data_IF_715744547638
#
_entry.id   IF_715744547638
#
_cell.length_a   1.000
_cell.length_b   1.000
_cell.length_c   1.000
_cell.angle_alpha   90.00
_cell.angle_beta   90.00
_cell.angle_gamma   90.00
#
_symmetry.space_group_name_H-M   'P 1'
#
loop_
_entity.id
_entity.type
_entity.pdbx_description
1 polymer ?
#
# COMPACT_ATOMS: atom_id res chain seq x y z
N UNK A 1 -37.48 36.39 22.68
CA UNK A 1 -37.16 35.76 21.64
C UNK A 1 -35.47 34.88 22.70
N UNK A 2 -36.09 33.55 22.89
CA UNK A 2 -35.83 32.08 22.83
C UNK A 2 -34.47 31.85 22.02
N UNK A 3 -33.63 31.52 23.25
CA UNK A 3 -32.83 30.40 23.14
C UNK A 3 -32.72 29.71 21.74
N UNK A 4 -31.40 28.83 22.26
CA UNK A 4 -30.21 27.59 21.57
C UNK A 4 -30.57 26.97 20.36
N UNK A 5 -29.24 26.21 20.09
CA UNK A 5 -29.62 24.98 19.57
C UNK A 5 -28.66 25.16 18.00
N UNK A 6 -28.10 24.37 17.46
CA UNK A 6 -27.78 22.98 17.99
C UNK A 6 -26.48 22.80 17.10
N UNK A 7 -24.96 22.26 17.27
CA UNK A 7 -24.51 21.66 16.65
C UNK A 7 -25.12 20.39 15.85
N UNK A 8 -24.78 19.86 14.90
CA UNK A 8 -25.31 18.62 14.87
C UNK A 8 -24.13 17.80 13.90
N UNK A 9 -23.46 16.80 14.67
CA UNK A 9 -22.73 15.87 14.47
C UNK A 9 -22.98 14.95 13.39
N UNK A 10 -22.50 14.77 12.21
CA UNK A 10 -23.52 13.93 10.86
C UNK A 10 -22.45 12.72 11.26
N UNK A 11 -22.46 11.60 11.90
CA UNK A 11 -21.99 10.49 11.58
C UNK A 11 -22.76 9.48 10.68
N UNK A 12 -21.81 8.71 9.88
CA UNK A 12 -22.66 8.17 9.11
C UNK A 12 -23.11 6.45 9.57
N UNK A 13 -24.44 6.50 9.15
CA UNK A 13 -25.35 5.47 9.54
C UNK A 13 -25.08 4.71 8.52
N UNK A 14 -24.60 2.96 8.38
CA UNK A 14 -25.09 2.66 7.18
C UNK A 14 -26.20 1.43 7.79
N UNK A 15 -27.02 1.27 6.52
CA UNK A 15 -28.09 0.04 6.93
C UNK A 15 -27.83 -0.96 6.15
N UNK A 16 -27.49 -1.79 6.49
CA UNK A 16 -27.77 -3.35 5.91
C UNK A 16 -29.10 -3.85 5.87
N UNK A 17 -29.25 -3.98 4.80
CA UNK A 17 -30.61 -5.06 4.38
C UNK A 17 -29.99 -6.07 3.47
N UNK A 18 -30.09 -6.80 3.93
CA UNK A 18 -29.21 -8.79 3.61
C UNK A 18 -30.52 -9.52 3.05
N UNK A 19 -30.36 -9.86 1.70
CA UNK A 19 -30.31 -11.39 1.13
C UNK A 19 -29.69 -11.87 -0.16
N UNK A 20 -29.29 -12.94 0.40
CA UNK A 20 -29.34 -14.57 0.30
C UNK A 20 -29.03 -14.85 -1.37
N UNK A 21 -28.06 -15.46 -1.62
CA UNK A 21 -28.12 -17.29 -1.95
C UNK A 21 -26.52 -17.58 -2.34
N UNK A 22 -26.71 -18.78 -0.85
CA UNK A 22 -25.89 -20.16 -1.56
C UNK A 22 -24.67 -20.51 -2.10
N UNK A 23 -24.12 -21.34 -1.38
CA UNK A 23 -22.78 -22.79 -1.69
C UNK A 23 -22.01 -22.53 -2.77
N UNK A 24 -20.78 -22.78 -2.18
CA UNK A 24 -19.40 -23.85 -2.33
C UNK A 24 -18.52 -23.59 -1.11
N UNK A 25 -18.32 -24.63 -0.82
CA UNK A 25 -17.26 -24.81 0.67
C UNK A 25 -16.06 -24.80 0.58
N UNK A 26 -14.89 -23.68 1.15
CA UNK A 26 -13.55 -24.02 1.41
C UNK A 26 -12.84 -23.47 2.65
N UNK A 27 -13.40 -23.91 3.84
CA UNK A 27 -13.30 -23.54 5.13
C UNK A 27 -11.48 -23.60 5.43
N UNK A 28 -10.81 -22.50 5.69
CA UNK A 28 -9.77 -22.36 6.25
C UNK A 28 -10.78 -21.08 7.16
N UNK A 29 -10.93 -21.34 8.42
CA UNK A 29 -11.55 -20.06 9.20
C UNK A 29 -10.26 -19.65 10.36
N UNK A 30 -10.49 -18.65 10.78
CA UNK A 30 -11.77 -17.55 11.54
C UNK A 30 -11.81 -15.98 11.91
N UNK A 31 -12.66 -15.33 12.18
CA UNK A 31 -12.66 -14.23 12.81
C UNK A 31 -13.01 -13.11 11.85
N UNK A 32 -13.99 -12.76 11.58
CA UNK A 32 -14.18 -11.45 10.89
C UNK A 32 -13.85 -10.68 12.37
N UNK A 33 -12.55 -9.82 12.06
CA UNK A 33 -12.48 -8.65 12.50
C UNK A 33 -12.93 -7.90 11.70
N UNK A 34 -13.42 -6.38 12.17
CA UNK A 34 -13.53 -5.74 11.60
C UNK A 34 -12.51 -4.71 11.85
N UNK A 35 -11.62 -5.30 11.13
CA UNK A 35 -9.91 -5.16 11.24
C UNK A 35 -9.17 -5.51 10.25
N UNK A 36 -8.34 -4.73 8.95
CA UNK A 36 -7.99 -4.34 8.46
C UNK A 36 -7.52 -5.78 7.31
N UNK A 37 -7.95 -6.42 5.97
CA UNK A 37 -8.06 -7.47 4.95
C UNK A 37 -6.50 -8.07 5.96
N UNK A 38 -6.17 -9.24 5.68
CA UNK A 38 -4.76 -9.89 6.00
C UNK A 38 -3.63 -9.56 5.08
N UNK A 39 -2.67 -8.89 6.00
CA UNK A 39 -1.87 -8.96 4.90
C UNK A 39 -0.94 -9.99 4.47
N UNK A 40 -0.44 -10.58 3.09
CA UNK A 40 0.42 -11.42 2.54
C UNK A 40 1.28 -10.34 2.34
N UNK A 41 2.62 -11.56 1.81
CA UNK A 41 3.63 -11.16 1.08
C UNK A 41 3.63 -10.07 0.39
N UNK A 42 3.08 -10.58 -1.12
CA UNK A 42 2.92 -9.71 -1.88
C UNK A 42 2.26 -8.48 -1.99
N UNK A 43 0.97 -8.15 -0.82
CA UNK A 43 0.40 -6.73 -0.23
C UNK A 43 1.71 -5.88 0.72
N UNK A 44 2.05 -6.62 0.85
CA UNK A 44 3.77 -6.17 1.67
C UNK A 44 4.44 -5.18 1.04
N UNK A 45 4.59 -5.96 0.08
CA UNK A 45 5.81 -5.84 -0.72
C UNK A 45 5.69 -4.99 -1.90
N UNK A 46 4.00 -5.38 -2.24
CA UNK A 46 3.71 -3.81 -2.74
C UNK A 46 3.22 -2.20 -2.29
N UNK A 47 3.09 -2.48 -0.75
CA UNK A 47 3.20 -1.31 -0.07
C UNK A 47 4.13 -0.18 0.27
N UNK A 48 5.61 -1.32 -0.05
CA UNK A 48 6.48 -0.78 0.29
C UNK A 48 7.36 -0.29 -0.82
N UNK A 49 6.93 -0.83 -2.16
CA UNK A 49 6.96 -0.33 -3.47
C UNK A 49 6.11 0.88 -3.35
N UNK A 50 4.92 1.35 -2.92
CA UNK A 50 4.34 2.44 -3.51
C UNK A 50 4.72 3.63 -2.64
N UNK A 51 5.39 3.22 -1.31
CA UNK A 51 6.58 4.11 -0.53
C UNK A 51 7.31 4.58 -1.44
N UNK A 52 8.68 3.80 -1.89
CA UNK A 52 9.55 3.99 -2.19
C UNK A 52 8.95 5.53 -4.05
N UNK A 53 7.96 4.54 -4.49
CA UNK A 53 7.52 6.01 -5.48
C UNK A 53 6.89 6.94 -5.07
N UNK A 54 6.16 6.91 -3.86
CA UNK A 54 5.83 8.31 -3.47
C UNK A 54 7.15 8.93 -2.90
N UNK A 55 8.32 8.32 -2.08
CA UNK A 55 9.21 9.04 -1.91
C UNK A 55 10.16 9.46 -3.35
N UNK A 56 9.88 8.89 -4.13
CA UNK A 56 10.96 9.30 -5.70
C UNK A 56 10.15 10.39 -6.29
N UNK A 57 8.64 10.95 -5.23
CA UNK A 57 7.55 11.52 -6.24
C UNK A 57 7.29 11.30 -7.49
N UNK A 58 7.00 9.89 -7.92
CA UNK A 58 6.71 9.67 -8.93
C UNK A 58 4.78 9.33 -9.08
N UNK A 59 4.70 9.06 -7.52
CA UNK A 59 3.38 9.25 -6.87
C UNK A 59 3.35 10.46 -6.57
N UNK A 60 2.16 11.30 -6.80
CA UNK A 60 1.74 12.62 -6.26
C UNK A 60 1.42 12.39 -4.74
N UNK A 61 1.51 13.86 -4.19
CA UNK A 61 0.31 13.79 -2.82
C UNK A 61 -1.03 13.44 -3.00
N UNK A 62 -1.26 12.14 -2.37
CA UNK A 62 -2.59 11.22 -2.10
C UNK A 62 -3.92 12.13 -1.68
N UNK A 63 -3.54 13.24 -0.70
CA UNK A 63 -4.60 14.40 0.19
C UNK A 63 -4.17 15.92 -1.10
N UNK A 64 -3.54 16.00 -1.99
CA UNK A 64 -3.50 17.17 -2.49
C UNK A 64 -3.36 16.63 -4.37
N UNK A 65 -3.08 15.73 -4.63
CA UNK A 65 -3.27 15.56 -6.02
C UNK A 65 -1.97 16.05 -6.82
N UNK A 66 -1.08 16.73 -6.05
CA UNK A 66 0.02 17.81 -6.57
C UNK A 66 1.35 16.42 -6.60
N UNK A 67 2.16 16.81 -7.72
CA UNK A 67 3.61 16.22 -7.38
C UNK A 67 4.02 16.41 -6.33
N UNK A 68 5.17 15.67 -5.76
CA UNK A 68 5.92 15.80 -4.77
C UNK A 68 6.77 17.08 -5.03
N UNK A 69 6.83 18.29 -4.59
CA UNK A 69 7.50 19.20 -4.64
C UNK A 69 9.63 18.70 -4.44
N UNK A 70 9.61 17.68 -3.51
CA UNK A 70 10.98 17.32 -3.30
C UNK A 70 11.12 16.03 -2.88
N UNK A 71 11.38 15.40 -3.66
CA UNK A 71 11.87 13.73 -4.07
C UNK A 71 12.79 13.36 -2.67
N UNK A 72 12.38 12.65 -1.78
CA UNK A 72 13.47 12.10 -0.74
C UNK A 72 14.22 10.72 -1.39
N UNK A 73 15.45 11.33 -1.74
CA UNK A 73 16.01 9.87 -2.26
C UNK A 73 16.44 9.13 -1.61
N UNK A 74 16.88 9.53 -0.37
CA UNK A 74 17.25 8.71 1.09
C UNK A 74 16.46 7.84 1.25
N UNK A 75 15.02 8.18 1.81
CA UNK A 75 13.78 7.40 2.13
C UNK A 75 13.80 6.74 1.24
N UNK A 76 13.70 6.92 -0.45
CA UNK A 76 13.53 5.74 -1.54
C UNK A 76 14.66 4.45 -1.45
N UNK A 77 15.94 5.01 -1.41
CA UNK A 77 16.93 4.53 -1.39
C UNK A 77 16.66 3.11 -0.14
N UNK A 78 16.10 3.69 1.00
CA UNK A 78 16.34 2.85 2.33
C UNK A 78 15.44 2.08 2.02
N UNK A 79 13.90 2.00 1.33
CA UNK A 79 12.90 0.86 1.03
C UNK A 79 13.40 0.17 0.03
N UNK A 80 14.11 0.36 -0.80
CA UNK A 80 14.89 -0.40 -2.10
C UNK A 80 15.82 -1.55 -1.66
N UNK A 81 16.39 -1.06 -0.11
CA UNK A 81 17.35 -1.57 -0.05
C UNK A 81 16.94 -2.39 1.09
N UNK A 82 15.83 -2.28 1.81
CA UNK A 82 15.21 -3.15 2.33
C UNK A 82 13.97 -4.13 1.79
N UNK A 83 13.73 -3.99 0.41
CA UNK A 83 13.39 -4.87 -0.35
C UNK A 83 14.42 -5.94 -0.99
N UNK A 84 15.43 -5.47 -0.57
CA UNK A 84 16.59 -6.66 -1.22
C UNK A 84 16.83 -7.18 -0.27
N UNK A 85 16.98 -6.61 0.96
CA UNK A 85 17.24 -7.69 2.38
C UNK A 85 16.14 -8.77 2.15
N UNK A 86 15.04 -8.36 2.15
CA UNK A 86 13.41 -9.05 1.90
C UNK A 86 13.97 -10.15 0.93
N UNK A 87 14.12 -9.65 -0.26
CA UNK A 87 14.28 -11.32 -0.92
C UNK A 87 15.72 -11.83 -0.71
N UNK A 88 16.65 -11.51 0.10
CA UNK A 88 17.75 -12.28 0.27
C UNK A 88 17.52 -13.13 1.40
N UNK A 89 16.59 -13.03 2.33
CA UNK A 89 16.44 -13.30 3.47
C UNK A 89 15.05 -14.22 3.72
N UNK A 90 14.26 -14.19 2.16
CA UNK A 90 13.19 -14.93 1.83
C UNK A 90 13.14 -15.73 0.81
N UNK A 91 14.45 -15.65 0.59
CA UNK A 91 14.77 -17.01 -0.40
C UNK A 91 14.68 -18.11 -0.33
N UNK A 92 14.32 -19.38 -1.32
CA UNK A 92 13.95 -20.74 -0.92
C UNK A 92 12.38 -20.52 0.11
N UNK A 93 11.45 -19.64 0.48
CA UNK A 93 10.61 -19.71 1.31
C UNK A 93 9.77 -18.95 0.21
N UNK A 94 9.67 -18.05 -0.84
CA UNK A 94 9.00 -17.55 -1.42
C UNK A 94 8.81 -18.87 -2.71
N UNK A 95 6.82 -18.27 -3.41
CA UNK A 95 6.78 -19.37 -4.35
C UNK A 95 7.20 -18.87 -5.99
N UNK A 96 6.80 -18.76 -6.96
CA UNK A 96 7.59 -18.01 -8.30
C UNK A 96 6.67 -16.70 -8.24
N UNK A 97 5.20 -16.60 -8.16
CA UNK A 97 4.71 -15.74 -8.29
C UNK A 97 5.07 -14.69 -7.35
N UNK A 98 5.46 -14.53 -6.18
CA UNK A 98 6.15 -13.94 -5.34
C UNK A 98 7.71 -13.42 -5.82
N UNK A 99 8.15 -14.55 -6.32
CA UNK A 99 9.56 -14.50 -7.13
C UNK A 99 9.78 -13.45 -7.55
N UNK A 100 8.72 -13.74 -8.73
CA UNK A 100 8.28 -12.93 -9.52
C UNK A 100 8.00 -11.16 -9.40
N UNK A 101 7.13 -11.24 -8.17
CA UNK A 101 6.62 -9.84 -8.21
C UNK A 101 7.98 -9.24 -7.19
N UNK A 102 8.49 -9.86 -6.70
CA UNK A 102 9.45 -8.77 -5.81
C UNK A 102 10.85 -8.71 -6.78
N UNK A 103 11.23 -9.41 -7.55
CA UNK A 103 12.03 -8.80 -8.28
C UNK A 103 11.69 -8.11 -9.42
N UNK A 104 10.63 -8.11 -10.03
CA UNK A 104 10.08 -7.05 -11.06
C UNK A 104 9.86 -5.62 -10.04
N UNK A 105 9.49 -5.42 -8.69
CA UNK A 105 9.01 -4.41 -8.14
C UNK A 105 10.63 -4.15 -7.93
N UNK A 106 11.73 -4.70 -7.90
CA UNK A 106 13.15 -3.99 -7.21
C UNK A 106 13.52 -3.34 -8.61
N UNK A 107 13.60 -4.15 -9.97
CA UNK A 107 13.60 -3.87 -11.16
C UNK A 107 13.48 -1.94 -11.31
N UNK A 108 11.81 -1.80 -11.14
CA UNK A 108 11.05 -0.97 -11.41
C UNK A 108 11.60 0.19 -10.62
N UNK A 109 11.83 -0.20 -9.38
CA UNK A 109 12.35 0.74 -8.27
C UNK A 109 13.56 1.41 -8.90
N UNK A 110 14.55 0.62 -9.02
CA UNK A 110 15.91 0.63 -9.23
C UNK A 110 15.71 1.91 -10.69
N UNK A 111 15.37 1.31 -11.50
CA UNK A 111 15.16 2.26 -12.86
C UNK A 111 14.59 3.48 -12.30
N UNK A 112 13.68 3.84 -11.79
CA UNK A 112 12.80 4.90 -11.66
C UNK A 112 14.19 5.75 -10.60
N UNK A 113 14.94 5.06 -9.44
CA UNK A 113 15.85 5.43 -8.78
C UNK A 113 16.76 6.34 -9.23
N UNK A 114 17.16 5.88 -10.77
CA UNK A 114 18.64 6.40 -11.58
C UNK A 114 17.89 7.45 -12.39
N UNK A 115 16.68 7.08 -13.04
CA UNK A 115 15.91 8.32 -13.71
C UNK A 115 15.69 9.70 -12.84
N UNK A 116 15.81 9.49 -11.95
CA UNK A 116 15.27 10.36 -10.96
C UNK A 116 16.12 11.30 -10.40
N UNK A 117 17.27 10.37 -9.78
CA UNK A 117 18.39 11.18 -10.08
C UNK A 117 19.64 11.87 -11.39
N UNK A 118 18.92 11.39 -12.59
CA UNK A 118 19.81 12.11 -13.54
C UNK A 118 18.53 13.85 -13.78
N UNK A 119 17.35 13.59 -13.58
CA UNK A 119 16.54 14.87 -13.20
C UNK A 119 17.02 15.96 -12.30
N UNK A 120 17.88 15.29 -11.42
CA UNK A 120 18.58 16.33 -10.15
C UNK A 120 19.57 17.12 -10.72
N UNK A 121 20.00 17.06 -11.68
CA UNK A 121 21.57 17.73 -11.79
C UNK A 121 21.19 17.72 -13.93
#
# INVERSE_FOLDING_TARGET
MANEGSSEERGFTIVEDADGADATEGATGSQDSEGLPPVDFATFCLSLGTSALYHLGVIGDPETGKPVAQPNRDAARHTIDTLEMLRDKTEGNLDEEETKLLNGLLYELRMRYVEVGKAEH
#
